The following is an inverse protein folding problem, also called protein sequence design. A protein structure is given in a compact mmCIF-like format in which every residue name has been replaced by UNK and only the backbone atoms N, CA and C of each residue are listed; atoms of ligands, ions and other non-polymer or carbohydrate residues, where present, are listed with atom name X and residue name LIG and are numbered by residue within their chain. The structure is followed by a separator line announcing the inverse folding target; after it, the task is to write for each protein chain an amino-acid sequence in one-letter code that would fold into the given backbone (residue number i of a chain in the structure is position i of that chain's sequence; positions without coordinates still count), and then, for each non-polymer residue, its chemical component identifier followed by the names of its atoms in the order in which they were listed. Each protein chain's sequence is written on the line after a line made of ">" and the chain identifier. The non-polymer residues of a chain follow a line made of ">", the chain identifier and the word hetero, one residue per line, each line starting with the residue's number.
data_IF_328767575112
#
_entry.id   IF_328767575112
#
_cell.length_a   1.000
_cell.length_b   1.000
_cell.length_c   1.000
_cell.angle_alpha   90.00
_cell.angle_beta   90.00
_cell.angle_gamma   90.00
#
_symmetry.space_group_name_H-M   'P 1'
#
loop_
_entity.id
_entity.type
_entity.pdbx_description
1 polymer ?
#
# COMPACT_ATOMS: atom_id res chain seq x y z
N UNK A 1 -30.21 3.81 -2.77
CA UNK A 1 -29.34 3.79 -2.67
C UNK A 1 -29.01 5.29 -1.99
N UNK A 2 -29.77 6.39 -2.17
CA UNK A 2 -29.40 7.94 -1.27
C UNK A 2 -29.54 7.76 0.35
N UNK A 3 -30.80 6.68 0.37
CA UNK A 3 -30.89 6.58 1.80
C UNK A 3 -30.31 5.69 2.88
N UNK A 4 -29.31 5.00 2.15
CA UNK A 4 -28.42 4.09 3.00
C UNK A 4 -27.03 5.01 3.31
N UNK A 5 -26.63 5.86 3.05
CA UNK A 5 -25.52 6.75 2.93
C UNK A 5 -25.74 8.51 3.35
N UNK A 6 -25.67 8.79 4.50
CA UNK A 6 -25.32 9.73 4.74
C UNK A 6 -24.20 10.30 4.10
N UNK A 7 -24.55 10.78 2.95
CA UNK A 7 -22.98 11.16 1.88
C UNK A 7 -22.07 12.31 2.90
N UNK A 8 -22.48 12.99 3.60
CA UNK A 8 -22.19 13.97 4.33
C UNK A 8 -21.05 13.42 5.34
N UNK A 9 -22.06 12.36 6.17
CA UNK A 9 -21.35 11.62 7.62
C UNK A 9 -19.94 10.55 6.43
N UNK A 10 -19.96 10.68 5.58
CA UNK A 10 -19.00 9.17 4.77
C UNK A 10 -17.83 10.49 4.40
N UNK A 11 -17.82 11.83 3.64
CA UNK A 11 -16.82 12.93 3.76
C UNK A 11 -16.44 13.03 4.99
N UNK A 12 -17.31 13.74 5.93
CA UNK A 12 -16.24 13.73 7.12
C UNK A 12 -15.43 12.54 7.54
N UNK A 13 -15.98 11.34 7.38
CA UNK A 13 -15.33 10.14 8.17
C UNK A 13 -13.65 10.13 7.09
N UNK A 14 -14.18 10.34 5.34
CA UNK A 14 -13.38 10.59 4.57
C UNK A 14 -11.98 11.19 4.98
N UNK A 15 -12.48 12.77 5.34
CA UNK A 15 -11.46 13.96 5.90
C UNK A 15 -10.43 13.68 6.87
N UNK A 16 -11.34 13.03 7.77
CA UNK A 16 -10.42 12.50 9.24
C UNK A 16 -9.83 11.61 9.10
N UNK A 17 -10.02 10.20 8.21
CA UNK A 17 -8.86 9.64 7.38
C UNK A 17 -7.91 9.80 6.95
N UNK A 18 -7.74 10.42 5.81
CA UNK A 18 -6.99 11.40 5.36
C UNK A 18 -5.94 11.70 6.44
N UNK A 19 -6.40 13.06 7.15
CA UNK A 19 -5.90 13.63 8.59
C UNK A 19 -4.84 12.63 9.30
N UNK A 20 -5.28 11.10 9.53
CA UNK A 20 -4.94 10.33 9.90
C UNK A 20 -3.76 9.76 9.61
N UNK A 21 -3.67 9.09 8.17
CA UNK A 21 -2.79 8.99 7.14
C UNK A 21 -1.92 9.76 6.68
N UNK A 22 -2.12 11.52 6.49
CA UNK A 22 -0.82 12.31 6.80
C UNK A 22 -0.18 12.89 7.80
N UNK A 23 -0.65 12.22 8.88
CA UNK A 23 0.09 12.22 9.89
C UNK A 23 1.04 11.17 10.01
N UNK A 24 0.87 10.00 9.87
CA UNK A 24 1.45 8.37 9.22
C UNK A 24 2.37 8.83 8.52
N UNK A 25 2.50 9.65 7.79
CA UNK A 25 3.42 10.18 6.38
C UNK A 25 4.48 10.94 6.70
N UNK A 26 3.81 12.09 7.42
CA UNK A 26 4.84 12.83 8.15
C UNK A 26 5.92 12.00 8.91
N UNK A 27 5.47 11.33 9.87
CA UNK A 27 5.75 10.60 11.13
C UNK A 27 6.93 9.55 10.42
N UNK A 28 6.42 8.18 9.89
CA UNK A 28 6.82 7.21 9.84
C UNK A 28 7.30 6.78 8.09
N UNK A 29 6.88 7.63 6.71
CA UNK A 29 6.51 8.08 6.00
C UNK A 29 5.82 7.11 5.10
N UNK A 30 6.11 6.82 3.30
CA UNK A 30 5.25 7.12 2.51
C UNK A 30 4.54 5.39 2.17
N UNK A 31 5.30 4.80 2.74
CA UNK A 31 4.62 3.00 2.47
C UNK A 31 4.14 2.67 3.86
N UNK A 32 4.11 3.09 5.36
CA UNK A 32 3.66 3.17 6.37
C UNK A 32 1.90 3.41 6.20
N UNK A 33 1.95 4.95 5.55
CA UNK A 33 0.81 5.70 5.07
C UNK A 33 -0.01 4.88 4.32
N UNK A 34 0.54 4.43 3.51
CA UNK A 34 -0.63 3.47 1.97
C UNK A 34 -0.41 2.43 2.32
N UNK A 35 -0.16 2.19 3.49
CA UNK A 35 0.02 0.06 3.64
C UNK A 35 -1.28 0.33 5.26
N UNK A 36 -0.90 1.20 5.73
CA UNK A 36 -2.48 1.90 7.05
C UNK A 36 -3.70 2.32 5.81
N UNK A 37 -3.54 2.89 4.72
CA UNK A 37 -4.31 3.59 4.27
C UNK A 37 -5.71 2.65 3.88
N UNK A 38 -4.40 1.68 3.11
CA UNK A 38 -5.05 0.11 2.14
C UNK A 38 -6.19 -0.58 3.16
N UNK A 39 -5.36 -1.21 4.83
CA UNK A 39 -5.92 -1.75 5.51
C UNK A 39 -7.11 -1.40 6.33
N UNK A 40 -7.02 -0.09 6.42
CA UNK A 40 -8.54 0.72 6.55
C UNK A 40 -9.39 0.60 5.85
N UNK A 41 -9.01 0.91 4.54
CA UNK A 41 -10.10 0.56 3.27
C UNK A 41 -10.74 -1.25 3.14
N UNK A 42 -9.81 -2.01 3.30
CA UNK A 42 -9.96 -3.08 2.97
C UNK A 42 -10.67 -3.77 4.34
N UNK A 43 -10.21 -3.70 5.52
CA UNK A 43 -11.13 -3.73 6.92
C UNK A 43 -12.46 -3.09 6.74
N UNK A 44 -12.69 -1.66 6.16
CA UNK A 44 -14.46 -1.15 6.10
C UNK A 44 -15.23 -2.40 4.82
N UNK A 45 -14.75 -2.77 3.90
CA UNK A 45 -15.40 -2.98 3.34
C UNK A 45 -15.70 -4.79 3.11
N UNK A 46 -14.83 -5.27 4.38
CA UNK A 46 -14.98 -6.70 4.42
C UNK A 46 -15.95 -7.04 5.69
N UNK A 47 -15.80 -5.92 7.01
CA UNK A 47 -16.59 -5.72 7.55
C UNK A 47 -17.99 -4.88 7.77
N UNK A 48 -18.62 -5.14 6.80
CA UNK A 48 -19.96 -4.53 7.09
C UNK A 48 -20.70 -4.54 8.10
N UNK A 49 -21.02 -3.49 9.22
CA UNK A 49 -21.60 -3.37 10.62
C UNK A 49 -23.21 -3.21 10.00
N UNK A 50 -23.72 -4.34 10.82
CA UNK A 50 -25.41 -4.15 10.95
C UNK A 50 -25.72 -3.17 11.84
N UNK A 51 -26.30 -1.86 11.91
CA UNK A 51 -26.75 -0.86 12.30
C UNK A 51 -28.14 -0.67 12.10
N UNK A 52 -29.11 -1.10 13.13
CA UNK A 52 -30.71 -0.63 13.19
C UNK A 52 -31.47 -1.59 11.72
N UNK A 53 -30.47 -2.89 11.58
CA UNK A 53 -31.22 -4.20 10.70
C UNK A 53 -30.79 -3.56 9.02
N UNK A 54 -29.74 -2.23 9.04
CA UNK A 54 -28.92 -1.83 7.77
C UNK A 54 -27.75 -2.03 7.85
N UNK A 55 -27.11 -2.70 6.63
CA UNK A 55 -25.82 -3.18 6.48
C UNK A 55 -25.00 -1.66 6.34
N UNK A 56 -24.12 -1.58 6.86
CA UNK A 56 -23.42 0.20 7.00
C UNK A 56 -21.51 -0.41 6.58
N UNK A 57 -21.15 1.02 6.27
CA UNK A 57 -19.51 0.64 6.71
C UNK A 57 -19.20 0.84 8.10
N UNK A 58 -17.90 -0.31 8.17
CA UNK A 58 -17.30 0.45 9.54
C UNK A 58 -16.69 2.20 9.41
N UNK A 59 -16.73 2.42 10.37
CA UNK A 59 -16.50 4.02 11.01
C UNK A 59 -14.72 4.04 10.53
N UNK A 60 -14.12 4.82 9.84
CA UNK A 60 -12.71 4.94 8.70
C UNK A 60 -12.45 5.73 9.42
N UNK A 61 -12.85 6.85 10.23
CA UNK A 61 -12.23 8.11 10.50
C UNK A 61 -11.49 7.97 11.89
N UNK A 62 -11.90 6.52 12.47
CA UNK A 62 -10.76 6.23 13.83
C UNK A 62 -10.15 5.96 13.17
N UNK A 63 -8.64 6.72 14.41
CA UNK A 63 -7.53 5.81 13.97
C UNK A 63 -7.61 4.67 14.48
N UNK A 64 -7.06 3.51 14.06
CA UNK A 64 -6.55 2.40 14.66
C UNK A 64 -5.33 1.71 14.85
N UNK A 65 -4.32 1.93 15.93
CA UNK A 65 -3.64 1.41 16.45
C UNK A 65 -3.05 -0.07 15.84
N UNK A 66 -3.86 -0.83 15.73
CA UNK A 66 -3.91 -2.55 15.12
C UNK A 66 -2.87 -2.67 13.30
N UNK A 67 -3.90 -1.90 13.26
CA UNK A 67 -3.66 -1.30 11.71
C UNK A 67 -2.16 -0.53 11.27
N UNK A 68 -2.26 -0.01 12.38
CA UNK A 68 -1.15 1.02 12.55
C UNK A 68 0.11 0.34 12.60
N UNK A 69 0.04 -0.60 13.54
CA UNK A 69 1.62 -1.42 14.11
C UNK A 69 1.97 -2.53 12.66
N UNK A 70 0.62 -2.98 12.03
CA UNK A 70 1.02 -4.15 11.34
C UNK A 70 1.69 -3.33 9.98
N UNK A 71 0.78 -2.39 9.64
CA UNK A 71 1.31 -1.36 8.36
C UNK A 71 2.87 -1.04 8.76
N UNK A 72 3.47 -0.54 9.73
CA UNK A 72 4.98 0.06 10.31
C UNK A 72 6.02 -1.31 10.04
N UNK A 73 5.27 -2.43 10.99
CA UNK A 73 6.13 -3.63 11.20
C UNK A 73 6.31 -4.73 9.58
N UNK A 74 5.41 -3.82 8.72
CA UNK A 74 5.59 -4.51 7.24
C UNK A 74 6.83 -3.71 6.56
N UNK A 75 6.43 -2.28 6.81
CA UNK A 75 7.08 -1.44 6.12
C UNK A 75 8.82 -1.14 6.63
N UNK A 76 8.83 -1.95 7.77
CA UNK A 76 9.91 -2.14 8.63
C UNK A 76 10.86 -3.31 7.82
N UNK A 77 10.10 -4.75 8.05
CA UNK A 77 10.50 -5.69 7.32
C UNK A 77 11.05 -5.84 5.93
N UNK A 78 10.55 -5.29 5.42
CA UNK A 78 11.06 -4.63 4.14
C UNK A 78 11.28 -3.50 3.29
N UNK A 79 12.13 -3.07 4.58
CA UNK A 79 13.22 -1.82 4.49
C UNK A 79 12.94 -0.57 3.55
N UNK A 80 11.53 -0.40 4.07
CA UNK A 80 10.60 0.82 3.39
C UNK A 80 10.58 2.07 3.44
N UNK A 81 11.23 2.09 5.07
CA UNK A 81 10.86 3.47 5.72
C UNK A 81 11.67 4.64 5.51
N UNK A 82 12.61 3.94 4.64
CA UNK A 82 13.57 4.97 3.61
C UNK A 82 12.91 6.05 2.91
N UNK A 83 11.69 5.16 2.63
CA UNK A 83 10.94 6.26 1.36
C UNK A 83 10.22 7.06 2.10
N UNK A 84 10.84 8.19 2.67
CA UNK A 84 9.66 9.19 3.14
C UNK A 84 8.71 9.65 2.47
N UNK A 85 8.46 10.19 1.22
CA UNK A 85 7.68 10.72 0.05
C UNK A 85 7.07 10.51 -0.95
N UNK A 86 7.83 9.45 -1.56
CA UNK A 86 8.17 8.74 -2.71
C UNK A 86 7.19 7.42 -2.86
N UNK A 87 6.61 6.69 -3.72
CA UNK A 87 6.14 5.27 -3.83
C UNK A 87 7.63 4.36 -4.38
N UNK A 88 8.36 3.58 -3.63
CA UNK A 88 9.51 3.08 -4.17
C UNK A 88 8.95 2.02 -5.60
N UNK A 89 8.02 1.54 -5.41
CA UNK A 89 7.16 0.82 -6.61
C UNK A 89 6.23 1.24 -7.55
N UNK A 90 6.36 2.67 -7.83
CA UNK A 90 6.12 3.24 -9.12
C UNK A 90 6.79 3.32 -9.67
N UNK A 91 6.36 3.67 -11.10
CA UNK A 91 7.46 3.43 -12.46
C UNK A 91 8.44 4.78 -12.50
N UNK A 92 9.76 3.79 -12.71
CA UNK A 92 10.76 4.52 -12.70
C UNK A 92 11.49 4.84 -11.14
N UNK A 93 10.69 4.26 -10.26
CA UNK A 93 11.36 4.02 -8.76
C UNK A 93 12.22 2.87 -8.34
N UNK A 94 13.11 3.45 -7.61
CA UNK A 94 14.26 1.92 -6.99
C UNK A 94 13.84 1.00 -6.73
N UNK A 95 12.43 0.53 -6.64
CA UNK A 95 11.84 -0.82 -6.64
C UNK A 95 10.96 -0.90 -7.59
N UNK A 96 11.17 -0.48 -8.68
CA UNK A 96 9.68 -0.34 -9.80
C UNK A 96 9.34 -2.12 -10.78
N UNK A 97 10.38 -3.02 -10.31
CA UNK A 97 10.23 -4.39 -10.64
C UNK A 97 10.35 -5.22 -9.37
N UNK A 98 10.32 -4.78 -8.35
CA UNK A 98 9.85 -5.78 -7.18
C UNK A 98 8.54 -5.79 -6.57
N UNK A 99 8.39 -6.93 -6.38
CA UNK A 99 7.08 -7.24 -5.47
C UNK A 99 6.72 -6.49 -4.68
N UNK A 100 5.60 -5.89 -4.76
CA UNK A 100 5.04 -4.62 -3.76
C UNK A 100 4.24 -4.96 -2.59
N UNK A 101 3.44 -6.15 -2.10
CA UNK A 101 3.06 -7.13 -1.60
C UNK A 101 4.25 -7.50 -0.68
N UNK A 102 5.21 -8.27 -1.59
CA UNK A 102 6.34 -8.65 -0.61
C UNK A 102 7.26 -8.54 -0.29
N UNK A 103 7.53 -7.31 -0.89
CA UNK A 103 9.03 -6.66 -0.65
C UNK A 103 9.93 -7.11 -1.57
N UNK A 104 9.70 -8.48 -2.23
CA UNK A 104 10.66 -9.25 -3.18
C UNK A 104 11.70 -8.74 -4.21
N UNK A 105 12.98 -9.11 -4.63
CA UNK A 105 13.27 -8.89 -5.70
C UNK A 105 12.96 -9.52 -6.56
N UNK A 106 12.58 -9.01 -8.01
CA UNK A 106 12.04 -10.02 -8.63
C UNK A 106 13.47 -11.51 -8.84
N UNK A 107 13.29 -12.67 -9.01
CA UNK A 107 13.90 -13.56 -9.41
C UNK A 107 14.51 -13.05 -10.58
N UNK A 108 16.34 -13.23 -10.28
CA UNK A 108 17.30 -12.66 -11.65
C UNK A 108 16.99 -14.43 -12.49
N UNK A 109 16.82 -13.56 -13.28
CA UNK A 109 16.72 -14.82 -14.89
C UNK A 109 18.37 -15.07 -15.08
N UNK A 110 18.75 -15.23 -14.69
CA UNK A 110 20.40 -15.70 -15.37
C UNK A 110 20.18 -16.13 -16.53
N UNK A 111 20.70 -14.83 -17.13
CA UNK A 111 21.10 -14.76 -18.86
C UNK A 111 22.16 -16.25 -18.60
N UNK A 112 22.04 -17.38 -19.02
CA UNK A 112 22.17 -18.18 -19.18
C UNK A 112 22.20 -18.91 -20.91
N UNK A 113 23.21 -18.71 -21.41
CA UNK A 113 23.28 -19.13 -22.91
C UNK A 113 23.26 -17.70 -24.05
N UNK A 114 23.83 -16.72 -24.05
CA UNK A 114 24.39 -16.00 -25.46
C UNK A 114 25.36 -16.95 -25.89
N UNK A 115 25.09 -18.07 -27.44
CA UNK A 115 26.02 -18.84 -28.01
C UNK A 115 27.04 -17.55 -28.61
N UNK A 116 28.55 -18.22 -28.34
CA UNK A 116 29.25 -17.82 -28.68
C UNK A 116 29.57 -17.83 -29.90
N UNK A 117 29.28 -16.20 -30.61
CA UNK A 117 29.28 -16.41 -32.23
C UNK A 117 30.98 -16.66 -32.63
N UNK A 118 31.21 -17.76 -33.03
CA UNK A 118 33.13 -17.86 -34.01
C UNK A 118 32.79 -17.29 -34.58
N UNK A 119 33.56 -16.16 -34.59
CA UNK A 119 34.64 -15.61 -35.12
C UNK A 119 35.69 -16.24 -35.95
N UNK A 120 35.64 -16.57 -37.39
CA UNK A 120 36.55 -17.29 -37.78
C UNK A 120 36.94 -15.85 -39.22
N UNK A 121 38.29 -15.95 -39.18
CA UNK A 121 38.53 -14.19 -40.18
C UNK A 121 39.03 -14.76 -41.06
N UNK A 122 38.53 -14.03 -42.27
CA UNK A 122 38.85 -14.25 -43.44
C UNK A 122 40.44 -13.95 -43.86
N UNK A 123 40.99 -14.55 -45.10
CA UNK A 123 41.82 -15.12 -45.92
C UNK A 123 42.13 -13.60 -46.96
#
# INVERSE_FOLDING_TARGET
>A
MRDVYKYETLGEWIILHKANVDKILRKDGFMVALRYDIGIRANAFAHRVVKNGVKSFSNISIFRQEVYDTAYAEARRYDELVFREVNPYAIGGARALWDPHTGTKPASKSTTNLPKRNANPPT
#
